data_IF_921320539498
#
_entry.id   IF_921320539498
#
_cell.length_a   1.000
_cell.length_b   1.000
_cell.length_c   1.000
_cell.angle_alpha   90.00
_cell.angle_beta   90.00
_cell.angle_gamma   90.00
#
_symmetry.space_group_name_H-M   'P 1'
#
loop_
_entity.id
_entity.type
_entity.pdbx_description
1 polymer ?
#
# COMPACT_ATOMS: atom_id res chain seq x y z
N UNK A 1 9.30 -12.23 14.72
CA UNK A 1 10.36 -10.86 13.80
C UNK A 1 9.22 -9.72 13.80
N UNK A 2 9.79 -8.22 13.86
CA UNK A 2 9.25 -7.29 14.07
C UNK A 2 8.70 -7.01 12.54
N UNK A 3 7.44 -6.06 12.20
CA UNK A 3 6.95 -5.76 11.22
C UNK A 3 8.15 -5.09 10.27
N UNK A 4 8.47 -6.02 8.84
CA UNK A 4 9.32 -5.14 7.77
C UNK A 4 8.50 -4.37 7.00
N UNK A 5 9.54 -3.58 6.16
CA UNK A 5 8.83 -2.84 4.66
C UNK A 5 9.82 -3.70 3.93
N UNK A 6 9.32 -3.65 2.58
CA UNK A 6 9.69 -4.12 1.61
C UNK A 6 8.80 -4.08 0.29
N UNK A 7 9.76 -3.93 -1.13
CA UNK A 7 8.86 -3.76 -2.16
C UNK A 7 7.97 -4.57 -2.49
N UNK A 8 6.73 -4.20 -3.25
CA UNK A 8 5.36 -4.75 -3.38
C UNK A 8 5.89 -5.88 -4.38
N UNK A 9 5.22 -6.49 -4.40
CA UNK A 9 5.69 -7.81 -5.17
C UNK A 9 4.52 -8.66 -5.67
N UNK A 10 4.36 -9.70 -7.02
CA UNK A 10 3.05 -10.13 -7.97
C UNK A 10 2.03 -10.78 -6.51
N UNK A 11 2.85 -11.32 -5.84
CA UNK A 11 2.16 -12.42 -5.06
C UNK A 11 1.46 -11.35 -4.02
N UNK A 12 1.50 -10.48 -3.36
CA UNK A 12 1.24 -9.24 -2.28
C UNK A 12 -0.20 -8.85 -3.06
N UNK A 13 -0.53 -8.61 -4.42
CA UNK A 13 -1.52 -7.93 -4.87
C UNK A 13 -2.67 -8.25 -4.65
N UNK A 14 -3.13 -9.78 -4.94
CA UNK A 14 -4.10 -10.03 -4.35
C UNK A 14 -4.89 -10.01 -3.08
N UNK A 15 -3.71 -9.84 -2.21
CA UNK A 15 -4.02 -9.55 -0.66
C UNK A 15 -4.65 -8.45 -0.22
N UNK A 16 -3.80 -7.29 -1.12
CA UNK A 16 -4.16 -6.09 -0.79
C UNK A 16 -5.30 -5.53 -1.43
N UNK A 17 -5.10 -5.75 -2.51
CA UNK A 17 -6.31 -5.22 -3.55
C UNK A 17 -8.01 -6.11 -2.84
N UNK A 18 -7.54 -7.15 -2.16
CA UNK A 18 -8.48 -7.99 -1.52
C UNK A 18 -9.46 -6.72 -0.11
N UNK A 19 -8.75 -6.09 0.54
CA UNK A 19 -8.55 -5.05 1.91
C UNK A 19 -9.54 -4.17 1.24
N UNK A 20 -9.75 -3.97 -0.09
CA UNK A 20 -11.37 -2.84 -0.52
C UNK A 20 -12.43 -3.83 -0.87
N UNK A 21 -13.38 -2.85 -0.13
CA UNK A 21 -14.85 -3.56 -0.09
C UNK A 21 -15.82 -3.09 -0.58
N UNK A 22 -15.41 -2.19 -1.60
CA UNK A 22 -16.52 -0.78 -1.86
C UNK A 22 -15.57 0.30 -2.87
N UNK A 23 -16.64 0.40 -3.69
CA UNK A 23 -16.17 1.54 -4.50
C UNK A 23 -15.61 3.01 -3.85
N UNK A 24 -16.49 2.97 -2.65
CA UNK A 24 -16.40 4.39 -2.07
C UNK A 24 -14.84 4.35 -1.11
N UNK A 25 -14.73 2.53 -0.72
CA UNK A 25 -13.03 3.03 -0.05
C UNK A 25 -11.72 3.05 -0.81
N UNK A 26 -12.08 2.17 -2.42
CA UNK A 26 -11.25 2.10 -3.54
C UNK A 26 -11.19 3.85 -3.89
N UNK A 27 -12.30 4.66 -4.18
CA UNK A 27 -12.12 5.93 -4.30
C UNK A 27 -11.41 6.93 -3.41
N UNK A 28 -11.52 6.19 -2.11
CA UNK A 28 -11.42 7.43 -1.03
C UNK A 28 -9.24 6.89 -0.75
N UNK A 29 -9.03 5.88 -1.50
CA UNK A 29 -7.87 5.36 -1.36
C UNK A 29 -6.85 5.64 -2.87
N UNK A 30 -6.90 5.17 -3.24
CA UNK A 30 -6.32 5.56 -4.78
C UNK A 30 -7.40 6.47 -5.61
N UNK A 31 -8.23 7.03 -5.40
CA UNK A 31 -9.28 8.46 -6.12
C UNK A 31 -9.54 7.78 -7.42
N UNK A 32 -10.17 8.67 -8.36
CA UNK A 32 -11.43 8.00 -9.03
C UNK A 32 -10.75 7.47 -10.15
N UNK A 33 -9.30 7.03 -10.56
CA UNK A 33 -8.38 6.65 -11.50
C UNK A 33 -8.70 5.50 -11.31
N UNK A 34 -9.10 4.54 -10.06
CA UNK A 34 -8.84 3.35 -9.91
C UNK A 34 -10.88 2.68 -10.00
N UNK A 35 -10.45 1.57 -10.51
CA UNK A 35 -11.97 1.08 -10.34
C UNK A 35 -11.85 -0.21 -9.54
N UNK A 36 -12.97 -0.19 -8.68
CA UNK A 36 -13.55 -1.56 -7.60
C UNK A 36 -13.91 -2.85 -8.79
N UNK A 37 -13.88 -3.85 -8.56
CA UNK A 37 -12.78 -4.27 -7.70
C UNK A 37 -11.69 -3.99 -8.63
N UNK A 38 -10.26 -3.56 -7.69
CA UNK A 38 -9.08 -4.01 -8.58
C UNK A 38 -8.80 -5.11 -8.86
N UNK A 39 -8.47 -5.39 -9.58
CA UNK A 39 -7.99 -6.54 -10.29
C UNK A 39 -6.70 -6.55 -9.99
N UNK A 40 -5.86 -7.73 -9.46
CA UNK A 40 -4.58 -7.73 -9.07
C UNK A 40 -3.55 -8.50 -9.70
N UNK A 41 -4.37 -8.44 -11.39
CA UNK A 41 -3.49 -8.83 -12.59
C UNK A 41 -3.11 -6.95 -12.94
N UNK A 42 -4.22 -6.37 -12.75
CA UNK A 42 -3.73 -4.57 -12.88
C UNK A 42 -3.02 -3.65 -12.36
N UNK A 43 -3.07 -4.26 -11.05
CA UNK A 43 -2.69 -3.89 -9.68
C UNK A 43 -1.29 -2.58 -10.14
N UNK A 44 -0.32 -3.32 -11.03
CA UNK A 44 0.92 -2.87 -10.98
C UNK A 44 0.44 -1.73 -11.93
N UNK A 45 -0.13 -1.78 -12.87
CA UNK A 45 -0.36 -1.02 -14.19
C UNK A 45 -1.09 0.52 -13.20
N UNK A 46 -2.54 -0.19 -12.74
CA UNK A 46 -3.02 0.53 -12.01
C UNK A 46 -2.40 1.62 -11.13
N UNK A 47 -1.86 1.48 -10.15
CA UNK A 47 -0.86 2.16 -9.50
C UNK A 47 0.10 2.60 -9.77
N UNK A 48 0.75 2.56 -10.84
CA UNK A 48 1.41 3.32 -11.49
C UNK A 48 3.47 2.73 -10.81
N UNK A 49 3.36 1.59 -10.47
CA UNK A 49 4.59 0.98 -9.91
C UNK A 49 5.68 1.10 -10.13
N UNK A 50 5.74 1.27 -11.56
CA UNK A 50 7.19 1.96 -12.38
C UNK A 50 7.67 3.17 -12.09
N UNK A 51 6.28 4.10 -12.06
CA UNK A 51 6.89 5.41 -11.66
C UNK A 51 6.60 5.89 -10.11
N UNK A 52 5.78 5.32 -9.61
CA UNK A 52 5.70 5.65 -8.23
C UNK A 52 5.40 4.58 -7.18
N UNK A 53 6.60 3.57 -6.61
CA UNK A 53 6.70 2.43 -6.20
C UNK A 53 6.36 2.21 -4.98
N UNK A 54 5.61 1.11 -4.50
CA UNK A 54 5.03 0.49 -3.99
C UNK A 54 5.60 -0.07 -2.60
N UNK A 55 5.36 -0.27 -1.38
CA UNK A 55 5.88 -0.87 -0.53
C UNK A 55 4.65 -1.71 0.71
N UNK A 56 5.04 -2.86 0.52
CA UNK A 56 4.33 -3.78 1.63
C UNK A 56 4.94 -3.79 3.30
N UNK A 57 4.30 -3.27 4.32
CA UNK A 57 4.57 -3.97 5.02
C UNK A 57 4.23 -5.53 5.59
N UNK A 58 5.19 -6.13 6.42
CA UNK A 58 5.21 -7.67 6.32
C UNK A 58 4.89 -8.12 7.84
N UNK A 59 4.45 -8.62 8.63
CA UNK A 59 4.85 -9.41 10.12
C UNK A 59 5.68 -10.39 10.18
N UNK A 60 5.80 -11.17 11.00
CA UNK A 60 6.90 -11.97 11.26
C UNK A 60 6.74 -13.35 10.75
N UNK A 61 5.53 -13.55 10.12
CA UNK A 61 4.67 -14.99 9.26
C UNK A 61 4.65 -14.31 7.63
N UNK A 62 5.12 -13.10 7.33
CA UNK A 62 5.25 -12.53 5.64
C UNK A 62 3.80 -12.60 5.58
N UNK A 63 2.96 -12.16 6.16
CA UNK A 63 1.25 -11.94 6.15
C UNK A 63 1.44 -10.28 5.61
N UNK A 64 0.63 -9.90 4.81
CA UNK A 64 0.73 -8.41 4.49
C UNK A 64 -0.43 -7.59 5.37
N UNK A 65 0.42 -6.87 6.20
CA UNK A 65 -0.04 -5.92 6.98
C UNK A 65 -0.28 -4.53 6.73
N UNK A 66 0.31 -3.88 5.72
CA UNK A 66 -0.15 -2.82 5.07
C UNK A 66 0.53 -2.60 3.88
N UNK A 67 0.22 -1.26 3.00
CA UNK A 67 0.75 -0.80 1.79
C UNK A 67 0.47 0.15 1.75
N UNK A 68 1.90 1.04 0.82
CA UNK A 68 1.88 2.27 0.88
C UNK A 68 2.32 2.56 -0.34
N UNK A 69 2.50 3.78 -1.06
CA UNK A 69 3.37 4.23 -2.02
C UNK A 69 3.79 5.52 -1.31
N UNK A 70 5.33 5.64 -2.05
CA UNK A 70 6.03 7.38 -1.92
C UNK A 70 6.86 7.10 -3.01
N UNK A 71 7.41 8.68 -3.40
CA UNK A 71 7.77 8.94 -4.33
C UNK A 71 8.71 10.50 -4.60
N UNK A 72 9.57 10.11 -5.18
CA UNK A 72 9.88 12.24 -4.99
C UNK A 72 9.35 12.86 -6.02
N UNK A 73 8.94 14.43 -5.09
CA UNK A 73 8.18 15.11 -6.24
C UNK A 73 8.90 16.51 -6.71
N UNK A 74 9.92 17.05 -5.84
CA UNK A 74 11.08 17.80 -5.99
C UNK A 74 12.05 17.45 -4.90
N UNK A 75 13.08 18.09 -5.26
CA UNK A 75 14.30 17.93 -4.08
C UNK A 75 13.93 17.80 -2.59
N UNK A 76 13.97 16.86 -1.96
CA UNK A 76 13.96 16.86 -0.55
C UNK A 76 12.35 17.04 -0.57
N UNK A 77 11.69 16.50 -1.31
CA UNK A 77 9.67 16.47 -0.93
C UNK A 77 9.34 15.06 -1.56
N UNK A 78 8.81 13.98 -0.77
CA UNK A 78 8.33 12.85 -1.19
C UNK A 78 6.68 12.94 -0.81
N UNK A 79 5.81 12.93 -1.40
CA UNK A 79 4.69 12.34 -1.87
C UNK A 79 4.37 10.90 -1.19
N UNK A 80 3.96 11.05 0.02
CA UNK A 80 3.24 9.81 0.19
C UNK A 80 1.72 9.97 -0.11
N UNK A 81 1.38 8.06 -0.67
CA UNK A 81 -0.08 7.87 -1.49
C UNK A 81 -0.26 6.54 -1.08
N UNK A 82 -1.53 6.58 -1.47
CA UNK A 82 -2.09 5.03 -1.14
C UNK A 82 -1.87 4.01 -0.26
N UNK A 83 -1.89 4.95 1.05
CA UNK A 83 -1.72 4.37 2.46
C UNK A 83 -3.00 3.50 2.86
N UNK A 84 -2.63 2.34 2.98
CA UNK A 84 -3.60 1.09 3.61
C UNK A 84 -2.98 0.30 4.40
N UNK A 85 -4.09 -0.23 5.84
CA UNK A 85 -3.18 -1.32 6.72
C UNK A 85 -4.59 -2.09 6.29
N UNK A 86 -4.32 -3.38 6.45
CA UNK A 86 -4.73 -4.70 6.16
C UNK A 86 -6.34 -4.83 7.35
N UNK A 87 -7.47 -4.70 6.94
CA UNK A 87 -8.51 -4.47 7.62
C UNK A 87 -8.30 -5.06 9.40
N UNK A 88 -8.01 -6.36 9.22
CA UNK A 88 -8.21 -7.29 10.16
C UNK A 88 -6.54 -6.71 11.14
N UNK A 89 -6.01 -5.99 10.85
CA UNK A 89 -4.71 -5.39 11.43
C UNK A 89 -4.77 -3.90 12.27
N UNK A 90 -6.27 -3.36 11.68
CA UNK A 90 -6.25 -1.85 12.51
C UNK A 90 -6.72 -2.07 13.71
N UNK A 91 -6.31 -0.75 13.94
CA UNK A 91 -6.11 -0.31 15.57
C UNK A 91 -5.02 -1.05 16.06
N UNK A 92 -4.30 -1.77 15.86
CA UNK A 92 -3.22 -1.79 16.62
C UNK A 92 -1.55 -0.67 15.69
N UNK A 93 -1.94 0.31 15.81
CA UNK A 93 -0.98 0.98 15.67
C UNK A 93 0.12 1.18 14.45
N UNK A 94 -0.06 -0.13 13.53
CA UNK A 94 0.63 -0.30 12.31
C UNK A 94 0.49 0.62 11.37
N UNK A 95 -0.84 1.95 11.15
CA UNK A 95 -0.32 2.66 10.69
C UNK A 95 0.40 3.78 10.68
N UNK A 96 0.74 4.18 12.18
CA UNK A 96 2.23 4.74 12.38
C UNK A 96 3.32 4.00 12.10
N UNK A 97 3.47 2.72 12.46
CA UNK A 97 4.75 2.29 11.94
C UNK A 97 5.12 2.13 10.36
N UNK A 98 3.98 1.94 9.31
CA UNK A 98 3.91 2.18 7.96
C UNK A 98 4.69 3.41 7.47
N UNK A 99 4.16 4.32 8.01
CA UNK A 99 4.42 6.12 7.81
C UNK A 99 5.78 6.28 8.20
N UNK A 100 6.08 5.76 9.57
CA UNK A 100 7.57 5.88 9.58
C UNK A 100 8.76 5.39 8.71
N UNK A 101 8.63 4.23 8.80
CA UNK A 101 9.24 3.22 7.77
C UNK A 101 9.03 4.01 6.33
N UNK A 102 8.02 4.47 5.75
CA UNK A 102 8.31 5.01 4.39
C UNK A 102 8.83 6.06 4.36
N UNK A 103 8.66 6.77 5.77
CA UNK A 103 9.28 8.58 5.89
C UNK A 103 10.68 8.25 6.13
N UNK A 104 11.19 6.72 6.53
CA UNK A 104 12.95 6.89 6.89
C UNK A 104 14.20 6.55 5.65
N UNK A 105 13.19 6.33 4.23
CA UNK A 105 13.59 6.14 3.24
C UNK A 105 14.33 7.73 2.30
#
# INVERSE_FOLDING_TARGET
MPAQLQPVQPPHYPCIAGWLDSVAATQRWAGPGVAFPLAPEAFAQTLELAERPGWVLLDGEDACMGFGQYWLTAPGTAHLGRIIVSPQARGRGLGRVLMQLLGAE
#
